data_IF_547806027001
#
_entry.id   IF_547806027001
#
_cell.length_a   1.000
_cell.length_b   1.000
_cell.length_c   1.000
_cell.angle_alpha   90.00
_cell.angle_beta   90.00
_cell.angle_gamma   90.00
#
_symmetry.space_group_name_H-M   'P 1'
#
loop_
_entity.id
_entity.type
_entity.pdbx_description
1 polymer ?
#
# COMPACT_ATOMS: atom_id res chain seq x y z
N UNK A 1 6.20 36.85 8.10
CA UNK A 1 5.58 35.72 6.87
C UNK A 1 4.93 36.61 6.23
N UNK A 2 4.54 36.53 4.74
CA UNK A 2 3.64 36.68 4.06
C UNK A 2 2.59 35.70 3.95
N UNK A 3 1.08 35.71 3.61
CA UNK A 3 0.27 34.77 3.79
C UNK A 3 0.04 34.17 2.67
N UNK A 4 1.22 34.37 0.96
CA UNK A 4 1.27 33.59 0.36
C UNK A 4 2.55 32.64 0.87
N UNK A 5 3.62 32.92 1.87
CA UNK A 5 4.57 32.21 2.20
C UNK A 5 3.97 30.99 3.38
N UNK A 6 2.68 31.48 4.32
CA UNK A 6 2.54 30.34 4.85
C UNK A 6 1.43 29.44 4.08
N UNK A 7 0.58 30.04 3.38
CA UNK A 7 -0.07 29.03 2.29
C UNK A 7 0.68 28.07 1.44
N UNK A 8 1.81 28.48 1.04
CA UNK A 8 2.76 27.77 0.31
C UNK A 8 3.20 26.75 1.19
N UNK A 9 3.26 26.54 2.42
CA UNK A 9 3.64 26.23 3.39
C UNK A 9 3.09 24.90 3.68
N UNK A 10 1.51 25.25 3.90
CA UNK A 10 0.28 24.44 4.41
C UNK A 10 0.15 23.40 3.39
N UNK A 11 0.30 24.03 2.18
CA UNK A 11 0.24 22.77 0.74
C UNK A 11 1.27 22.29 0.42
N UNK A 12 2.34 22.69 0.35
CA UNK A 12 3.56 21.50 1.00
C UNK A 12 3.51 20.66 1.64
N UNK A 13 2.94 21.02 3.07
CA UNK A 13 2.74 19.78 3.85
C UNK A 13 1.58 19.06 3.50
N UNK A 14 0.71 19.43 3.09
CA UNK A 14 -0.71 18.56 2.79
C UNK A 14 0.07 17.36 2.21
N UNK A 15 0.68 17.91 0.40
CA UNK A 15 1.36 17.15 -0.06
C UNK A 15 1.71 16.16 0.33
N UNK A 16 3.46 16.43 1.26
CA UNK A 16 4.04 15.92 1.68
C UNK A 16 2.99 14.52 2.80
N UNK A 17 2.11 14.72 3.24
CA UNK A 17 1.34 13.76 3.89
C UNK A 17 0.55 13.06 3.06
N UNK A 18 -0.32 13.25 2.06
CA UNK A 18 -1.01 12.91 1.25
C UNK A 18 -0.08 11.76 0.59
N UNK A 19 1.25 11.91 0.00
CA UNK A 19 2.32 11.34 -0.72
C UNK A 19 2.18 10.13 1.03
N UNK A 20 2.78 10.47 1.69
CA UNK A 20 3.07 9.20 2.83
C UNK A 20 1.72 8.57 3.08
N UNK A 21 0.48 8.71 3.10
CA UNK A 21 -0.46 7.89 2.46
C UNK A 21 -0.45 7.09 1.59
N UNK A 22 -0.61 7.63 0.92
CA UNK A 22 -0.38 6.86 -0.18
C UNK A 22 1.03 5.83 -0.86
N UNK A 23 1.86 6.14 -0.34
CA UNK A 23 2.93 5.19 0.04
C UNK A 23 2.73 3.69 0.91
N UNK A 24 2.20 4.83 2.05
CA UNK A 24 1.44 3.11 2.98
C UNK A 24 0.99 2.76 2.57
N UNK A 25 -0.33 3.02 1.49
CA UNK A 25 -1.82 2.48 1.39
C UNK A 25 -1.37 1.04 0.00
N UNK A 26 -0.05 1.51 -0.77
CA UNK A 26 0.36 0.71 -2.07
C UNK A 26 0.96 -0.26 -0.82
N UNK A 27 2.12 0.01 -0.40
CA UNK A 27 2.84 -0.89 0.78
C UNK A 27 2.00 -2.14 1.06
N UNK A 28 0.99 -1.80 2.05
CA UNK A 28 -0.19 -3.00 2.23
C UNK A 28 -1.01 -3.59 1.64
N UNK A 29 -1.27 -3.31 -0.01
CA UNK A 29 -2.16 -3.09 -0.82
C UNK A 29 -1.03 -4.87 -1.38
N UNK A 30 0.45 -3.88 -1.90
CA UNK A 30 1.22 -4.99 -2.30
C UNK A 30 1.53 -6.26 -1.27
N UNK A 31 1.09 -6.09 0.08
CA UNK A 31 1.37 -7.58 1.06
C UNK A 31 0.65 -7.92 1.06
N UNK A 32 -0.84 -7.22 0.96
CA UNK A 32 -2.46 -7.90 0.89
C UNK A 32 -2.42 -8.97 -0.49
N UNK A 33 -1.67 -8.35 -1.44
CA UNK A 33 -1.79 -9.58 -2.66
C UNK A 33 -0.75 -10.14 -2.71
N UNK A 34 0.53 -10.45 -2.29
CA UNK A 34 1.52 -11.34 -1.86
C UNK A 34 0.91 -12.54 -1.10
N UNK A 35 0.02 -11.85 0.24
CA UNK A 35 -0.40 -13.14 1.32
C UNK A 35 -1.01 -13.90 0.20
N UNK A 36 -2.67 -13.25 -0.53
CA UNK A 36 -3.57 -13.80 -1.61
C UNK A 36 -2.65 -14.55 -2.41
N UNK A 37 -1.40 -14.24 -3.22
CA UNK A 37 -0.72 -14.86 -3.81
C UNK A 37 -0.43 -16.81 -3.60
N UNK A 38 0.27 -16.02 -2.15
CA UNK A 38 0.79 -17.08 -1.42
C UNK A 38 -0.28 -18.21 -1.00
N UNK A 39 -1.12 -17.96 -0.53
CA UNK A 39 -2.47 -18.76 -0.10
C UNK A 39 -3.09 -19.27 -1.30
N UNK A 40 -2.87 -18.99 -2.48
CA UNK A 40 -3.63 -19.62 -3.29
C UNK A 40 -2.34 -20.60 -3.75
N UNK A 41 -1.43 -20.30 -4.03
CA UNK A 41 -0.06 -21.44 -3.96
C UNK A 41 0.00 -22.50 -3.02
N UNK A 42 -0.45 -22.12 -1.85
CA UNK A 42 -0.33 -23.23 -0.95
C UNK A 42 -1.93 -24.18 -1.21
N UNK A 43 -2.97 -23.34 -1.58
CA UNK A 43 -4.45 -24.30 -1.68
C UNK A 43 -4.20 -24.81 -3.07
N UNK A 44 -3.51 -24.62 -4.01
CA UNK A 44 -3.47 -25.56 -5.18
C UNK A 44 -2.60 -26.64 -5.13
N UNK A 45 -1.10 -26.33 -4.13
CA UNK A 45 -0.59 -27.70 -3.29
C UNK A 45 -1.54 -28.80 -2.89
N UNK A 46 -1.94 -27.86 -1.86
CA UNK A 46 -2.61 -29.07 -1.03
C UNK A 46 -3.69 -29.67 -2.05
N UNK A 47 -4.46 -29.31 -3.30
CA UNK A 47 -5.59 -29.55 -3.52
C UNK A 47 -4.68 -31.41 -4.68
N UNK A 48 -3.71 -31.31 -5.01
CA UNK A 48 -2.81 -31.75 -5.80
C UNK A 48 -2.14 -32.63 -4.80
N UNK A 49 -1.93 -32.45 -3.65
CA UNK A 49 -1.67 -33.74 -3.11
C UNK A 49 -2.96 -34.39 -2.54
N UNK A 50 -4.24 -34.14 -2.34
CA UNK A 50 -5.18 -34.44 -2.12
C UNK A 50 -5.43 -35.48 -3.42
N UNK A 51 -5.13 -35.17 -4.27
CA UNK A 51 -5.80 -35.65 -5.41
C UNK A 51 -4.46 -37.05 -6.39
N UNK A 52 -3.73 -37.16 -5.54
CA UNK A 52 -2.32 -37.65 -6.11
C UNK A 52 -2.84 -38.62 -4.78
#
# INVERSE_FOLDING_TARGET
MSLDSLSNQIKAEAKAEAETIIKAAEKQAKGIRKEAEDEAKQGAVARQTEWA
#
